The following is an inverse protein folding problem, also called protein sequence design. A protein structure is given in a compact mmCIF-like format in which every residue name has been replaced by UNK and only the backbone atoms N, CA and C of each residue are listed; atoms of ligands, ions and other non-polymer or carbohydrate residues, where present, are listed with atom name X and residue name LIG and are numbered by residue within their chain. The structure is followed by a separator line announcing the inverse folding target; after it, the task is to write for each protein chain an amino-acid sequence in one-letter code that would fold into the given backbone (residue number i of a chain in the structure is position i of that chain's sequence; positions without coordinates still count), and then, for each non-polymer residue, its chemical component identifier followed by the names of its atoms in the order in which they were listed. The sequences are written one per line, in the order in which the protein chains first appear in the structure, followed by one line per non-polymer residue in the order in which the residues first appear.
data_IF_996065050154
#
_entry.id   IF_996065050154
#
_cell.length_a   1.000
_cell.length_b   1.000
_cell.length_c   1.000
_cell.angle_alpha   90.00
_cell.angle_beta   90.00
_cell.angle_gamma   90.00
#
_symmetry.space_group_name_H-M   'P 1'
#
loop_
_entity.id
_entity.type
_entity.pdbx_description
1 polymer ?
#
# COMPACT_ATOMS: atom_id res chain seq x y z
N UNK A 1 30.71 24.05 50.99
CA UNK A 1 30.41 22.57 51.35
C UNK A 1 28.74 21.95 51.88
N UNK A 2 27.87 21.87 50.92
CA UNK A 2 26.79 20.84 51.29
C UNK A 2 25.67 20.58 50.37
N UNK A 3 25.80 20.08 49.59
CA UNK A 3 24.96 19.47 48.79
C UNK A 3 24.22 18.33 49.62
N UNK A 4 23.28 18.40 49.75
CA UNK A 4 22.22 16.42 49.98
C UNK A 4 20.97 17.19 49.79
N UNK A 5 20.55 16.80 48.73
CA UNK A 5 19.64 15.49 47.76
C UNK A 5 18.29 15.45 48.84
N UNK A 6 17.44 15.68 48.28
CA UNK A 6 15.65 15.60 48.55
C UNK A 6 15.38 14.29 47.15
N UNK A 7 14.90 13.22 47.43
CA UNK A 7 14.69 12.44 46.59
C UNK A 7 13.01 12.27 46.77
N UNK A 8 12.53 12.60 45.52
CA UNK A 8 10.76 12.56 45.67
C UNK A 8 10.90 11.01 44.52
N UNK A 9 10.46 10.22 44.89
CA UNK A 9 9.97 9.22 44.17
C UNK A 9 8.60 9.23 43.64
N UNK A 10 8.12 9.85 42.74
CA UNK A 10 6.88 9.65 41.65
C UNK A 10 6.70 8.30 41.14
N UNK A 11 5.93 7.80 41.88
CA UNK A 11 5.22 6.08 41.50
C UNK A 11 3.85 6.60 40.77
N UNK A 12 4.51 6.38 39.34
CA UNK A 12 3.98 6.31 37.92
C UNK A 12 2.92 4.89 38.04
N UNK A 13 1.11 4.99 38.39
CA UNK A 13 0.90 4.07 38.15
C UNK A 13 0.28 3.29 36.72
N UNK A 14 0.97 2.26 36.58
CA UNK A 14 0.90 1.92 35.27
C UNK A 14 -0.83 1.17 35.57
N UNK A 15 -1.81 2.46 34.57
CA UNK A 15 -2.90 1.44 34.36
C UNK A 15 -2.81 0.48 33.16
N UNK A 16 -3.11 -0.95 33.34
CA UNK A 16 -3.25 -1.76 32.67
C UNK A 16 -4.64 -1.93 31.94
N UNK A 17 -3.94 -1.46 30.16
CA UNK A 17 -5.10 -1.54 29.65
C UNK A 17 -5.62 -3.51 29.25
N UNK A 18 -6.80 -3.44 29.74
CA UNK A 18 -7.08 -4.71 29.90
C UNK A 18 -7.47 -5.48 28.40
N UNK A 19 -7.47 -6.69 27.99
CA UNK A 19 -7.79 -7.20 26.74
C UNK A 19 -8.84 -6.79 26.14
N UNK A 20 -9.18 -6.12 24.63
CA UNK A 20 -9.72 -5.29 24.09
C UNK A 20 -10.94 -6.31 23.73
N UNK A 21 -12.15 -6.86 24.37
CA UNK A 21 -12.66 -8.06 23.81
C UNK A 21 -12.80 -7.38 22.28
N UNK A 22 -12.70 -8.74 21.53
CA UNK A 22 -12.84 -8.33 19.80
C UNK A 22 -14.43 -8.47 20.17
N UNK A 23 -15.40 -7.52 18.92
CA UNK A 23 -16.31 -7.40 18.68
C UNK A 23 -16.95 -9.09 18.32
N UNK A 24 -18.25 -9.44 18.62
CA UNK A 24 -19.07 -10.81 18.20
C UNK A 24 -18.74 -11.29 16.46
N UNK A 25 -18.40 -10.20 15.75
CA UNK A 25 -18.57 -10.24 14.37
C UNK A 25 -17.07 -10.94 13.57
N UNK A 26 -16.45 -10.66 14.35
CA UNK A 26 -14.72 -11.40 13.84
C UNK A 26 -14.88 -12.97 12.99
N UNK A 27 -15.55 -12.58 11.41
CA UNK A 27 -14.96 -13.74 10.66
C UNK A 27 -13.77 -13.84 10.52
N UNK A 28 -13.14 -15.13 10.74
CA UNK A 28 -12.07 -15.68 10.34
C UNK A 28 -11.51 -16.02 9.16
N UNK A 29 -12.64 -16.16 8.38
CA UNK A 29 -12.52 -16.43 6.78
C UNK A 29 -11.77 -14.99 6.29
N UNK A 30 -11.48 -13.70 6.66
CA UNK A 30 -10.76 -13.14 6.12
C UNK A 30 -9.94 -12.09 6.76
N UNK A 31 -9.10 -12.50 7.36
CA UNK A 31 -7.57 -11.62 8.18
C UNK A 31 -7.01 -10.75 8.35
N UNK A 32 -7.99 -9.56 6.76
CA UNK A 32 -7.13 -8.66 6.69
C UNK A 32 -8.60 -6.95 6.62
N UNK A 33 -9.17 -6.85 7.85
CA UNK A 33 -10.00 -6.12 7.65
C UNK A 33 -9.56 -4.64 8.08
N UNK A 34 -8.84 -3.78 7.06
CA UNK A 34 -8.74 -2.56 7.77
C UNK A 34 -9.98 -1.71 7.26
N UNK A 35 -10.55 -1.53 8.63
CA UNK A 35 -11.71 -0.50 8.90
C UNK A 35 -12.00 0.90 7.90
N UNK A 36 -12.56 0.36 7.17
CA UNK A 36 -13.07 1.86 6.24
C UNK A 36 -12.31 1.91 5.16
N UNK A 37 -10.99 1.27 4.30
CA UNK A 37 -11.07 0.77 3.21
C UNK A 37 -11.78 0.59 2.19
N UNK A 38 -12.10 1.03 0.54
CA UNK A 38 -12.33 0.22 -0.34
C UNK A 38 -11.56 -0.79 -0.82
N UNK A 39 -12.35 -2.08 -1.03
CA UNK A 39 -11.22 -3.57 -1.34
C UNK A 39 -11.14 -2.74 -2.58
N UNK A 40 -11.19 -2.64 -3.41
CA UNK A 40 -10.81 -2.40 -5.28
C UNK A 40 -9.02 -1.34 -4.48
N UNK A 41 -9.13 -0.79 -3.82
CA UNK A 41 -8.13 0.40 -3.44
C UNK A 41 -6.80 -0.83 -2.80
N UNK A 42 -7.20 -1.49 -1.67
CA UNK A 42 -6.54 -2.54 -1.21
C UNK A 42 -6.33 -3.78 -2.48
N UNK A 43 -6.86 -3.96 -3.09
CA UNK A 43 -6.43 -5.64 -4.36
C UNK A 43 -5.73 -4.07 -4.86
N UNK A 44 -5.77 -2.95 -5.67
CA UNK A 44 -4.91 -2.54 -6.74
C UNK A 44 -3.51 -2.24 -5.42
N UNK A 45 -2.96 -1.77 -4.25
CA UNK A 45 -2.20 -1.60 -3.97
C UNK A 45 -1.67 -3.14 -3.38
N UNK A 46 -2.15 -4.18 -2.74
CA UNK A 46 -1.72 -5.72 -3.19
C UNK A 46 -0.97 -6.25 -4.79
N UNK A 47 -1.60 -5.64 -5.56
CA UNK A 47 -0.97 -5.66 -7.13
C UNK A 47 0.50 -4.79 -7.58
N UNK A 48 0.30 -3.77 -6.92
CA UNK A 48 1.25 -2.72 -7.12
C UNK A 48 2.88 -3.68 -6.01
N UNK A 49 2.43 -4.30 -5.07
CA UNK A 49 3.69 -4.79 -3.89
C UNK A 49 3.97 -5.73 -4.83
N UNK A 50 3.05 -6.76 -5.65
CA UNK A 50 3.85 -8.05 -6.73
C UNK A 50 4.25 -7.69 -7.66
N UNK A 51 4.08 -6.13 -8.38
CA UNK A 51 4.87 -5.50 -9.18
C UNK A 51 3.72 -6.04 -10.79
N UNK A 52 2.42 -6.26 -10.52
CA UNK A 52 1.44 -6.60 -11.64
C UNK A 52 0.45 -5.39 -11.56
N UNK A 53 1.22 -4.45 -11.87
CA UNK A 53 0.06 -3.14 -12.60
C UNK A 53 -0.59 -2.97 -13.62
N UNK A 54 -1.57 -3.16 -13.75
CA UNK A 54 -1.83 -3.08 -15.89
C UNK A 54 -1.83 -1.99 -16.14
N UNK A 55 -0.88 -2.14 -17.33
CA UNK A 55 -0.69 -0.92 -17.88
C UNK A 55 -1.75 0.25 -18.04
N UNK A 56 -2.74 -0.27 -18.36
CA UNK A 56 -4.05 0.72 -18.56
C UNK A 56 -4.35 1.60 -17.21
N UNK A 57 -4.13 1.41 -16.32
CA UNK A 57 -4.15 1.73 -14.93
C UNK A 57 -3.28 2.76 -14.50
N UNK A 58 -1.92 2.61 -14.90
CA UNK A 58 -0.88 3.64 -15.24
C UNK A 58 -1.00 4.95 -16.19
N UNK A 59 -1.25 5.96 -15.14
CA UNK A 59 -1.71 7.42 -15.78
C UNK A 59 -0.19 8.26 -16.38
N UNK A 60 0.77 7.81 -16.07
CA UNK A 60 1.97 8.27 -15.86
C UNK A 60 2.77 7.98 -15.32
N UNK A 61 4.36 7.83 -15.66
CA UNK A 61 5.56 7.65 -14.81
C UNK A 61 6.32 8.44 -14.61
N UNK A 62 6.57 9.22 -13.93
CA UNK A 62 7.90 10.26 -13.24
C UNK A 62 9.45 9.46 -12.99
N UNK A 63 10.54 10.27 -13.60
CA UNK A 63 11.70 9.95 -13.78
C UNK A 63 12.76 9.99 -12.59
N UNK A 64 13.54 9.72 -11.61
CA UNK A 64 14.31 10.52 -10.96
C UNK A 64 15.65 10.25 -11.03
N UNK A 65 16.84 11.34 -10.64
CA UNK A 65 18.33 11.32 -10.51
C UNK A 65 18.74 10.23 -9.74
N UNK A 66 19.64 9.80 -9.66
CA UNK A 66 20.37 9.21 -8.60
C UNK A 66 20.42 9.82 -7.50
N UNK A 67 19.91 9.68 -6.03
CA UNK A 67 19.71 9.98 -5.09
C UNK A 67 19.23 11.31 -5.04
N UNK A 68 17.94 11.49 -5.64
CA UNK A 68 17.12 12.51 -5.79
C UNK A 68 15.82 12.28 -5.56
N UNK A 69 14.75 13.37 -4.99
CA UNK A 69 13.80 12.78 -4.41
C UNK A 69 12.71 14.42 -5.68
N UNK A 70 13.73 14.79 -5.66
CA UNK A 70 12.85 16.53 -6.53
C UNK A 70 12.56 16.26 -7.79
N UNK A 71 11.14 16.60 -7.92
CA UNK A 71 10.85 16.41 -9.53
C UNK A 71 11.49 17.38 -10.65
N UNK A 72 12.10 16.98 -11.27
CA UNK A 72 12.71 17.47 -12.44
C UNK A 72 11.74 18.37 -13.41
N UNK A 73 12.18 19.95 -14.02
CA UNK A 73 11.04 20.26 -14.75
C UNK A 73 10.60 19.50 -16.03
N UNK A 74 11.17 18.64 -16.69
CA UNK A 74 10.70 17.83 -17.81
C UNK A 74 9.92 16.85 -17.32
N UNK A 75 9.79 16.64 -15.96
CA UNK A 75 8.97 15.55 -15.69
C UNK A 75 7.70 16.06 -15.02
N UNK A 76 7.43 17.28 -14.32
CA UNK A 76 6.66 18.50 -14.22
C UNK A 76 5.81 18.44 -15.20
N UNK A 77 6.26 18.63 -16.55
CA UNK A 77 5.16 18.89 -17.59
C UNK A 77 4.44 17.73 -18.09
N UNK A 78 4.64 16.81 -17.48
CA UNK A 78 3.79 15.04 -17.50
C UNK A 78 2.96 15.29 -16.62
N UNK A 79 3.39 15.78 -15.28
CA UNK A 79 2.09 16.24 -14.10
C UNK A 79 1.41 16.94 -14.54
N UNK A 80 1.61 17.94 -15.22
CA UNK A 80 0.63 19.18 -15.63
C UNK A 80 -0.20 18.93 -16.63
N UNK A 81 0.33 17.85 -17.93
CA UNK A 81 -0.46 17.41 -18.76
C UNK A 81 -1.52 16.34 -18.00
N UNK A 82 -1.20 15.34 -17.22
CA UNK A 82 -2.24 14.70 -16.57
C UNK A 82 -3.42 15.16 -15.50
N UNK A 83 -3.26 16.61 -15.43
CA UNK A 83 -4.03 17.04 -14.05
C UNK A 83 -5.08 17.40 -14.13
N UNK A 84 -5.64 17.49 -15.25
CA UNK A 84 -6.92 17.62 -15.29
C UNK A 84 -7.65 16.04 -15.35
N UNK A 85 -7.35 15.14 -16.17
CA UNK A 85 -7.41 13.69 -16.43
C UNK A 85 -7.86 13.01 -14.94
N UNK A 86 -7.04 13.40 -14.03
CA UNK A 86 -6.92 12.54 -12.78
C UNK A 86 -7.78 13.33 -11.68
N UNK A 87 -8.48 14.47 -11.99
CA UNK A 87 -9.57 15.51 -10.74
C UNK A 87 -9.91 14.59 -10.15
N UNK A 88 -10.89 14.18 -8.75
CA UNK A 88 -11.47 13.29 -8.21
C UNK A 88 -11.37 11.68 -8.29
N UNK A 89 -10.18 11.29 -9.12
CA UNK A 89 -9.91 10.18 -8.94
C UNK A 89 -9.15 9.79 -7.70
N UNK A 90 -9.19 8.41 -7.52
CA UNK A 90 -8.30 7.77 -5.94
C UNK A 90 -7.22 7.26 -6.56
N UNK A 91 -5.90 7.93 -6.07
CA UNK A 91 -4.45 7.78 -6.89
C UNK A 91 -3.51 6.97 -5.88
N UNK A 92 -3.13 5.41 -6.23
CA UNK A 92 -1.86 4.97 -5.99
C UNK A 92 -0.73 5.26 -6.45
N UNK A 93 0.58 5.84 -5.21
CA UNK A 93 1.52 6.59 -5.95
C UNK A 93 2.49 5.66 -5.22
N UNK A 94 3.08 4.59 -5.98
CA UNK A 94 3.72 3.60 -6.15
C UNK A 94 5.55 4.35 -6.03
N UNK A 95 6.61 4.84 -4.83
CA UNK A 95 7.51 4.48 -5.42
C UNK A 95 8.99 3.59 -5.46
N UNK A 96 9.61 3.71 -6.40
CA UNK A 96 10.94 2.80 -6.65
C UNK A 96 11.96 3.30 -6.60
N UNK A 97 13.01 2.94 -6.41
CA UNK A 97 14.86 2.79 -6.02
C UNK A 97 15.05 1.52 -6.77
N UNK A 98 16.48 2.06 -7.71
CA UNK A 98 17.56 1.00 -7.86
C UNK A 98 18.25 0.34 -6.90
N UNK A 99 18.55 -0.63 -6.94
CA UNK A 99 19.62 -1.95 -6.26
C UNK A 99 20.42 -1.09 -5.30
N UNK A 100 20.90 -0.05 -5.51
CA UNK A 100 22.21 0.31 -5.04
C UNK A 100 21.70 1.29 -3.05
N UNK A 101 22.25 0.75 -2.40
CA UNK A 101 22.15 1.27 -0.88
C UNK A 101 21.44 0.33 0.14
N UNK A 102 20.87 0.51 1.09
CA UNK A 102 20.33 -0.47 1.71
C UNK A 102 18.89 -0.52 1.62
N UNK A 103 18.14 -1.60 2.24
CA UNK A 103 16.78 -1.55 1.96
C UNK A 103 15.76 -0.12 2.28
N UNK A 104 16.26 0.10 3.62
CA UNK A 104 15.48 0.85 4.72
C UNK A 104 15.69 2.08 4.23
N UNK A 105 17.10 2.46 3.60
CA UNK A 105 17.50 3.84 3.15
C UNK A 105 16.41 4.19 1.85
N UNK A 106 16.71 3.00 0.60
CA UNK A 106 15.62 2.75 0.01
C UNK A 106 14.28 3.02 -0.50
N UNK A 107 13.34 2.45 1.10
CA UNK A 107 12.53 2.76 1.27
C UNK A 107 12.03 3.81 1.71
N UNK A 108 12.82 4.37 2.17
CA UNK A 108 12.85 6.22 2.81
C UNK A 108 13.15 6.51 1.37
N UNK A 109 13.77 6.30 0.74
CA UNK A 109 14.01 7.25 -0.59
C UNK A 109 13.00 6.99 -1.62
N UNK A 110 12.09 5.90 -1.74
CA UNK A 110 11.49 6.26 -2.65
C UNK A 110 9.75 6.57 -2.03
N UNK A 111 9.80 6.76 -0.84
CA UNK A 111 8.62 7.34 -0.04
C UNK A 111 8.33 8.74 -0.21
N UNK A 112 9.74 9.45 -0.27
CA UNK A 112 10.33 10.96 -0.17
C UNK A 112 9.76 11.09 -1.79
N UNK A 113 10.35 10.55 -2.72
CA UNK A 113 10.01 10.92 -4.04
C UNK A 113 8.30 10.67 -4.43
N UNK A 114 7.61 9.60 -3.89
CA UNK A 114 6.10 9.21 -4.05
C UNK A 114 5.19 10.73 -3.99
N UNK A 115 6.05 11.37 -2.14
CA UNK A 115 5.40 12.41 -1.87
C UNK A 115 5.63 13.90 -2.27
N UNK A 116 6.89 13.73 -3.15
CA UNK A 116 6.77 14.95 -4.00
C UNK A 116 6.01 15.06 -5.08
N UNK A 117 5.99 13.97 -5.53
CA UNK A 117 4.85 13.76 -6.60
C UNK A 117 3.59 14.46 -6.11
N UNK A 118 3.08 13.73 -4.93
CA UNK A 118 1.87 13.72 -4.26
C UNK A 118 1.46 15.39 -4.06
N UNK A 119 2.74 15.90 -3.57
CA UNK A 119 2.80 17.63 -3.42
C UNK A 119 2.50 18.23 -4.47
N UNK A 120 3.32 17.41 -5.66
CA UNK A 120 2.90 18.63 -6.97
C UNK A 120 1.25 18.65 -7.35
N UNK A 121 1.23 16.94 -7.14
CA UNK A 121 -0.36 16.97 -7.49
C UNK A 121 -1.45 17.40 -7.04
N UNK A 122 -1.07 17.84 -5.32
CA UNK A 122 -2.23 18.77 -4.85
C UNK A 122 -1.49 20.03 -5.19
N UNK A 123 -0.82 20.37 -6.19
CA UNK A 123 -0.91 22.03 -6.26
C UNK A 123 -1.52 22.44 -7.34
N UNK A 124 -1.91 21.22 -8.12
CA UNK A 124 -2.39 21.16 -9.15
C UNK A 124 -3.84 21.10 -9.14
N UNK A 125 -4.09 20.77 -7.97
CA UNK A 125 -5.76 21.37 -7.55
C UNK A 125 -5.92 19.31 -7.34
N UNK A 126 -5.39 18.27 -7.36
CA UNK A 126 -5.84 17.39 -7.20
C UNK A 126 -5.80 16.87 -5.18
N UNK A 127 -6.63 16.19 -5.15
CA UNK A 127 -7.07 16.20 -3.19
C UNK A 127 -6.22 15.09 -2.84
N UNK A 128 -5.14 15.76 -1.82
CA UNK A 128 -4.33 14.81 -0.73
C UNK A 128 -4.93 13.47 -0.05
N UNK A 129 -6.48 13.52 0.20
CA UNK A 129 -7.12 12.35 0.64
C UNK A 129 -7.56 11.38 -0.55
N UNK A 130 -7.39 11.99 -1.47
CA UNK A 130 -7.94 10.67 -2.50
C UNK A 130 -6.21 10.09 -2.95
N UNK A 131 -5.25 10.44 -2.21
CA UNK A 131 -3.78 9.83 -2.91
C UNK A 131 -3.19 8.60 -1.46
N UNK A 132 -2.41 8.03 -1.81
CA UNK A 132 -1.87 7.14 -1.54
C UNK A 132 -0.87 6.76 -1.68
N UNK A 133 0.64 7.11 -0.96
CA UNK A 133 1.62 6.54 -1.18
C UNK A 133 2.09 5.09 -0.74
N UNK A 134 2.64 4.27 -1.78
CA UNK A 134 3.41 3.21 -1.59
C UNK A 134 4.81 3.48 -1.71
N UNK A 135 5.69 2.97 -0.73
CA UNK A 135 7.11 3.25 -0.53
C UNK A 135 7.17 1.52 -1.08
N UNK A 136 8.08 1.10 -1.95
CA UNK A 136 8.27 -0.15 -2.22
C UNK A 136 9.90 -0.44 -2.48
N UNK A 137 10.65 1.17 -2.32
CA UNK A 137 11.95 0.74 -2.36
C UNK A 137 12.84 0.01 -3.57
N UNK A 138 13.66 -0.86 -2.90
CA UNK A 138 14.46 -1.50 -4.44
C UNK A 138 13.68 -3.01 -4.44
N UNK A 139 12.77 -3.43 -3.94
CA UNK A 139 11.92 -4.70 -3.66
C UNK A 139 11.47 -5.04 -5.15
N UNK A 140 11.62 -4.20 -6.35
CA UNK A 140 11.54 -4.64 -7.89
C UNK A 140 12.44 -4.29 -8.39
N UNK A 141 13.50 -3.38 -8.15
CA UNK A 141 14.67 -3.41 -8.81
C UNK A 141 15.49 -4.16 -8.85
N UNK A 142 15.85 -4.28 -10.36
CA UNK A 142 16.97 -4.76 -11.16
C UNK A 142 18.55 -5.23 -10.16
N UNK A 143 18.72 -6.82 -9.54
CA UNK A 143 19.70 -6.48 -8.86
C UNK A 143 20.77 -6.77 -9.75
N UNK A 144 22.09 -6.07 -9.34
CA UNK A 144 23.49 -5.88 -10.33
C UNK A 144 23.53 -5.49 -11.47
N UNK A 145 22.17 -4.82 -12.16
CA UNK A 145 21.95 -4.29 -13.45
C UNK A 145 22.92 -2.65 -13.53
N UNK A 146 23.04 -2.67 -14.33
CA UNK A 146 23.90 -1.79 -15.30
C UNK A 146 22.55 -0.34 -14.89
N UNK A 147 23.73 1.32 -14.89
CA UNK A 147 23.59 2.22 -14.59
C UNK A 147 21.87 2.76 -15.90
N UNK A 148 22.14 2.62 -17.27
CA UNK A 148 21.13 2.64 -17.76
C UNK A 148 19.82 1.68 -17.27
N UNK A 149 19.86 0.42 -16.53
CA UNK A 149 18.61 -0.02 -16.24
C UNK A 149 18.10 0.51 -15.18
N UNK A 150 19.28 0.86 -13.89
CA UNK A 150 18.71 1.17 -13.25
C UNK A 150 18.43 2.51 -13.08
N UNK A 151 18.52 3.71 -13.82
CA UNK A 151 17.49 4.57 -14.24
C UNK A 151 16.23 4.41 -14.30
N UNK A 152 16.19 3.49 -14.95
CA UNK A 152 14.62 3.06 -14.87
C UNK A 152 13.65 2.46 -14.12
N UNK A 153 14.36 2.08 -12.80
CA UNK A 153 13.90 1.78 -11.57
C UNK A 153 13.56 3.06 -10.83
N UNK A 154 14.85 3.56 -11.33
CA UNK A 154 14.15 5.14 -10.45
C UNK A 154 13.15 6.35 -10.79
N UNK A 155 11.77 5.41 -9.90
CA UNK A 155 10.28 6.18 -10.09
C UNK A 155 9.73 6.28 -9.65
N UNK A 156 8.49 6.79 -9.57
CA UNK A 156 7.53 7.01 -9.36
C UNK A 156 6.15 6.71 -10.32
N UNK A 157 5.36 5.89 -10.04
CA UNK A 157 4.39 5.56 -11.08
C UNK A 157 3.08 5.98 -10.55
N UNK A 158 2.06 6.91 -11.17
CA UNK A 158 0.64 7.42 -11.07
C UNK A 158 -0.29 6.57 -11.25
N UNK A 159 -0.85 6.15 -10.64
CA UNK A 159 -1.87 4.59 -10.98
C UNK A 159 -3.32 4.82 -9.94
N UNK A 160 -4.32 5.05 -11.09
CA UNK A 160 -5.95 4.99 -10.96
C UNK A 160 -6.21 3.99 -9.98
N UNK A 161 -6.32 3.94 -8.78
CA UNK A 161 -7.12 3.37 -7.85
C UNK A 161 -8.48 2.55 -8.47
N UNK A 162 -9.05 3.12 -9.14
CA UNK A 162 -10.76 2.82 -9.15
C UNK A 162 -10.31 1.92 -11.07
N UNK A 163 -9.32 1.88 -11.75
CA UNK A 163 -9.34 1.29 -12.90
C UNK A 163 -10.04 0.16 -13.12
N UNK A 164 -11.20 0.05 -13.57
CA UNK A 164 -12.37 -0.57 -13.74
C UNK A 164 -11.37 -2.51 -15.01
N UNK A 165 -10.89 -1.95 -15.89
CA UNK A 165 -10.39 -2.71 -16.54
C UNK A 165 -10.33 -4.15 -16.01
N UNK A 166 -10.51 -5.33 -16.54
CA UNK A 166 -9.97 -6.65 -16.29
C UNK A 166 -8.74 -7.15 -15.52
N UNK A 167 -9.01 -6.94 -14.18
CA UNK A 167 -7.59 -7.51 -13.15
C UNK A 167 -7.71 -8.83 -14.00
N UNK A 168 -5.91 -8.85 -13.96
CA UNK A 168 -5.95 -10.38 -14.59
C UNK A 168 -6.64 -11.58 -13.91
N UNK A 169 -7.26 -12.69 -14.04
CA UNK A 169 -8.20 -13.30 -12.79
C UNK A 169 -6.90 -14.08 -11.97
N UNK A 170 -7.09 -13.70 -11.70
CA UNK A 170 -6.50 -14.73 -9.92
C UNK A 170 -6.74 -14.56 -8.29
N UNK A 171 -7.54 -14.18 -8.85
CA UNK A 171 -9.07 -14.77 -7.00
C UNK A 171 -9.98 -15.85 -7.68
N UNK A 172 -9.47 -16.86 -8.54
CA UNK A 172 -10.39 -18.30 -8.56
C UNK A 172 -10.44 -18.48 -6.59
N UNK A 173 -11.00 -17.74 -6.11
CA UNK A 173 -11.85 -18.26 -4.81
C UNK A 173 -12.54 -19.21 -4.90
N UNK A 174 -11.92 -20.47 -4.88
CA UNK A 174 -12.28 -22.18 -4.66
C UNK A 174 -13.96 -21.87 -4.34
N UNK A 175 -14.72 -21.68 -5.08
CA UNK A 175 -15.81 -22.04 -5.48
C UNK A 175 -16.40 -23.52 -5.55
N UNK A 176 -15.69 -24.30 -4.66
CA UNK A 176 -16.19 -25.82 -4.70
C UNK A 176 -17.60 -25.96 -4.28
N UNK A 177 -18.35 -25.77 -4.85
CA UNK A 177 -19.78 -26.25 -4.42
C UNK A 177 -19.72 -27.58 -4.02
N UNK A 178 -20.13 -27.40 -2.71
CA UNK A 178 -20.36 -28.72 -1.86
C UNK A 178 -21.84 -28.74 -1.59
N UNK A 179 -22.56 -28.78 -2.92
CA UNK A 179 -23.99 -29.57 -3.07
C UNK A 179 -24.12 -31.04 -2.24
N UNK A 180 -24.61 -30.96 -1.26
CA UNK A 180 -24.27 -32.18 -0.86
C UNK A 180 -25.35 -31.97 0.44
N UNK A 181 -26.91 -32.49 -0.57
CA UNK A 181 -27.98 -32.72 0.68
C UNK A 181 -28.02 -33.42 1.44
N UNK A 182 -27.65 -33.72 2.67
CA UNK A 182 -27.59 -34.52 3.86
C UNK A 182 -29.05 -34.85 4.42
N UNK A 183 -29.92 -35.76 3.92
CA UNK A 183 -31.02 -35.92 4.22
C UNK A 183 -31.26 -36.42 5.86
N UNK A 184 -32.41 -36.59 6.35
CA UNK A 184 -32.81 -36.41 7.77
C UNK A 184 -32.25 -37.92 8.46
N UNK A 185 -31.68 -37.83 9.83
CA UNK A 185 -31.35 -39.08 10.55
C UNK A 185 -31.97 -40.15 10.40
N UNK A 186 -32.03 -41.41 10.61
CA UNK A 186 -32.38 -42.72 10.96
C UNK A 186 -33.08 -42.52 12.73
N UNK A 187 -33.71 -42.56 13.01
CA UNK A 187 -33.85 -43.28 14.40
C UNK A 187 -33.20 -44.39 15.06
N UNK A 188 -32.94 -44.13 16.38
CA UNK A 188 -32.33 -45.54 17.27
C UNK A 188 -33.05 -46.71 17.38
N UNK A 189 -33.28 -47.73 16.80
CA UNK A 189 -33.58 -49.00 17.19
C UNK A 189 -32.98 -49.59 18.45
N UNK A 190 -33.98 -50.11 19.36
CA UNK A 190 -33.23 -49.92 20.67
C UNK A 190 -33.22 -52.50 20.34
N UNK A 191 -31.93 -52.72 21.27
CA UNK A 191 -31.82 -54.04 20.97
C UNK A 191 -32.36 -54.29 22.55
N UNK A 192 -33.15 -55.42 22.75
CA UNK A 192 -33.53 -56.39 23.48
C UNK A 192 -33.10 -57.81 22.95
#
# INVERSE_FOLDING_TARGET
MNRQTLLVLATLALTACGPASLPSDYDSSNPQGTFGRPQNISDMASRIRSGDIPPEAIVTTIYFGFNKYTVEASERSKLDAIAGAIKGKTLLLPGYTDHVGTEEYNVGLSDRRAQSVADYLVRLGSSKSQMEVVALGESQAAQGASESTASKDRKVIVVDANYKGAAPSASTGNAASINGSAGPAPAPVGIN
#
